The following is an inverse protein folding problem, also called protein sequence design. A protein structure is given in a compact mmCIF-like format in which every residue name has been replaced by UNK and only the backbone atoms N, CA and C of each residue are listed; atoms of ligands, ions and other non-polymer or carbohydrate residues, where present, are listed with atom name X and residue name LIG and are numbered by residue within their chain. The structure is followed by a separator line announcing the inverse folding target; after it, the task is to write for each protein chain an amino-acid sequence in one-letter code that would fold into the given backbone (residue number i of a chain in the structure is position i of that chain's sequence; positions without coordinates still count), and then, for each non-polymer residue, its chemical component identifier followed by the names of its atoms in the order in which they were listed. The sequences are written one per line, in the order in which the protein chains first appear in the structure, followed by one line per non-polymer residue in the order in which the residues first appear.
data_IF_816657400996
#
_entry.id   IF_816657400996
#
_cell.length_a   1.000
_cell.length_b   1.000
_cell.length_c   1.000
_cell.angle_alpha   90.00
_cell.angle_beta   90.00
_cell.angle_gamma   90.00
#
_symmetry.space_group_name_H-M   'P 1'
#
loop_
_entity.id
_entity.type
_entity.pdbx_description
1 polymer ?
#
# COMPACT_ATOMS: atom_id res chain seq x y z
N UNK A 1 18.52 123.90 12.40
CA UNK A 1 17.64 123.64 13.72
C UNK A 1 17.02 122.38 12.86
N UNK A 2 17.12 121.43 13.55
CA UNK A 2 16.47 120.50 14.22
C UNK A 2 15.29 120.04 13.66
N UNK A 3 14.84 118.80 13.57
CA UNK A 3 15.03 117.56 14.26
C UNK A 3 14.02 115.98 13.07
N UNK A 4 14.66 115.36 13.88
CA UNK A 4 14.17 113.73 13.60
C UNK A 4 13.35 113.38 12.98
N UNK A 5 13.28 111.72 12.64
CA UNK A 5 13.96 110.36 12.68
C UNK A 5 13.52 109.15 12.46
N UNK A 6 13.88 108.26 12.19
CA UNK A 6 13.16 106.65 12.10
C UNK A 6 12.66 106.26 10.88
N UNK A 7 13.13 105.05 10.74
CA UNK A 7 12.76 103.47 11.03
C UNK A 7 13.40 102.39 9.69
N UNK A 8 14.06 101.66 10.57
CA UNK A 8 14.94 100.24 9.69
C UNK A 8 14.00 99.43 9.05
N UNK A 9 14.61 98.83 7.92
CA UNK A 9 14.02 97.77 6.92
C UNK A 9 15.11 96.71 7.54
N UNK A 10 14.79 95.64 7.99
CA UNK A 10 15.59 94.58 8.13
C UNK A 10 15.26 93.29 6.88
N UNK A 11 15.81 92.69 5.75
CA UNK A 11 15.93 92.12 4.96
C UNK A 11 15.77 90.08 5.77
N UNK A 12 15.08 89.69 5.36
CA UNK A 12 15.76 88.17 5.85
C UNK A 12 15.14 87.63 4.41
N UNK A 13 15.60 86.55 4.02
CA UNK A 13 15.17 85.30 3.35
C UNK A 13 16.01 83.80 3.57
N UNK A 14 15.57 82.80 3.70
CA UNK A 14 14.55 81.92 3.07
C UNK A 14 14.66 80.84 3.66
N UNK A 15 13.87 79.77 4.27
CA UNK A 15 13.96 78.74 5.11
C UNK A 15 13.86 77.77 4.25
N UNK A 16 14.97 76.81 3.80
CA UNK A 16 14.87 76.16 2.57
C UNK A 16 13.92 75.00 3.18
N UNK A 17 13.00 74.47 2.84
CA UNK A 17 12.04 73.95 3.45
C UNK A 17 12.77 71.95 3.36
N UNK A 18 13.37 71.21 4.10
CA UNK A 18 13.71 70.08 3.83
C UNK A 18 12.23 69.06 4.06
N UNK A 19 11.94 68.10 3.04
CA UNK A 19 11.18 66.74 3.26
C UNK A 19 10.80 66.60 4.59
N UNK A 20 9.70 66.58 4.50
CA UNK A 20 9.03 66.41 5.92
C UNK A 20 9.16 64.73 6.44
N UNK A 21 9.93 64.72 7.31
CA UNK A 21 10.33 63.25 8.05
C UNK A 21 8.68 62.71 7.70
N UNK A 22 7.26 63.21 7.99
CA UNK A 22 6.17 62.23 7.60
C UNK A 22 5.75 61.62 6.39
N UNK A 23 6.47 62.39 5.35
CA UNK A 23 5.95 61.51 4.04
C UNK A 23 7.38 60.59 3.87
N UNK A 24 7.93 61.20 3.80
CA UNK A 24 9.42 59.71 4.13
C UNK A 24 8.89 58.42 4.74
N UNK A 25 8.43 58.93 5.98
CA UNK A 25 7.94 57.58 6.40
C UNK A 25 6.80 56.99 6.65
N UNK A 26 6.14 57.47 5.45
CA UNK A 26 4.96 56.93 4.69
C UNK A 26 5.35 55.50 3.30
N UNK A 27 6.37 56.35 2.68
CA UNK A 27 6.76 56.10 1.85
C UNK A 27 7.36 54.54 2.41
N UNK A 28 8.35 54.65 2.85
CA UNK A 28 8.95 53.57 3.97
C UNK A 28 8.21 52.22 4.13
N UNK A 29 6.79 53.14 4.70
CA UNK A 29 5.81 51.70 5.27
C UNK A 29 5.09 51.37 4.09
N UNK A 30 4.81 52.11 2.69
CA UNK A 30 4.16 51.55 1.67
C UNK A 30 5.23 50.63 1.08
N UNK A 31 6.67 50.98 0.41
CA UNK A 31 7.09 50.24 0.35
C UNK A 31 7.91 48.57 1.27
N UNK A 32 7.78 48.88 2.30
CA UNK A 32 7.72 47.62 2.79
C UNK A 32 6.46 46.82 3.05
N UNK A 33 5.13 47.17 3.33
CA UNK A 33 3.90 46.24 2.40
C UNK A 33 4.10 45.58 1.19
N UNK A 34 4.79 46.06 -0.25
CA UNK A 34 5.46 45.64 -1.03
C UNK A 34 6.02 44.25 -1.09
N UNK A 35 6.98 44.47 0.26
CA UNK A 35 8.35 43.26 -0.48
C UNK A 35 8.12 42.60 0.24
N UNK A 36 7.04 42.34 1.82
CA UNK A 36 6.86 41.62 2.21
C UNK A 36 5.49 40.37 1.80
N UNK A 37 4.94 40.56 0.70
CA UNK A 37 4.08 40.32 0.16
C UNK A 37 4.42 38.75 -0.57
N UNK A 38 5.61 38.50 -1.03
CA UNK A 38 6.15 37.35 -1.77
C UNK A 38 7.19 36.60 -1.33
N UNK A 39 8.33 36.94 -0.62
CA UNK A 39 8.93 36.33 0.46
C UNK A 39 8.21 35.46 1.68
N UNK A 40 6.99 36.19 2.10
CA UNK A 40 6.42 35.60 3.14
C UNK A 40 5.59 34.42 2.78
N UNK A 41 5.50 34.25 1.68
CA UNK A 41 4.75 33.33 0.96
C UNK A 41 5.05 31.77 1.49
N UNK A 42 6.58 31.56 1.43
CA UNK A 42 7.69 30.61 1.31
C UNK A 42 7.50 30.04 2.97
N UNK A 43 8.34 30.85 3.69
CA UNK A 43 8.10 30.33 5.22
C UNK A 43 6.59 30.46 6.20
N UNK A 44 5.87 30.70 5.32
CA UNK A 44 4.32 30.47 5.33
C UNK A 44 3.74 28.97 5.09
N UNK A 45 4.20 28.53 3.89
CA UNK A 45 4.02 27.31 3.20
C UNK A 45 5.09 25.99 3.71
N UNK A 46 6.30 26.51 4.52
CA UNK A 46 6.70 25.51 5.35
C UNK A 46 6.26 25.16 7.02
N UNK A 47 5.73 26.60 7.10
CA UNK A 47 5.02 26.25 8.25
C UNK A 47 3.51 25.52 8.84
N UNK A 48 3.51 25.73 7.53
CA UNK A 48 2.12 24.51 7.15
C UNK A 48 2.55 23.56 6.72
N UNK A 49 3.32 23.02 6.21
CA UNK A 49 4.07 21.81 6.11
C UNK A 49 4.51 20.89 7.21
N UNK A 50 5.55 22.22 8.16
CA UNK A 50 5.59 21.35 9.57
C UNK A 50 4.78 20.62 10.25
N UNK A 51 3.57 21.17 10.28
CA UNK A 51 1.98 21.12 11.08
C UNK A 51 1.24 19.92 10.02
N UNK A 52 1.50 19.35 8.93
CA UNK A 52 1.77 17.93 8.20
C UNK A 52 1.74 16.94 9.14
N UNK A 53 1.07 16.03 9.00
CA UNK A 53 1.30 14.78 9.48
C UNK A 53 2.09 13.98 8.83
N UNK A 54 3.07 12.99 9.61
CA UNK A 54 4.16 12.33 8.79
C UNK A 54 3.02 11.18 8.18
N UNK A 55 3.98 10.82 6.75
CA UNK A 55 3.37 9.75 5.86
C UNK A 55 3.83 8.56 6.91
N UNK A 56 2.82 7.80 6.77
CA UNK A 56 3.22 6.29 7.71
C UNK A 56 2.79 5.06 6.52
N UNK A 57 3.64 4.19 6.66
CA UNK A 57 4.00 2.85 5.97
C UNK A 57 2.90 1.81 6.59
N UNK A 58 1.98 1.38 6.15
CA UNK A 58 1.09 0.48 6.80
C UNK A 58 1.20 -0.75 5.41
N UNK A 59 1.15 -2.01 6.37
CA UNK A 59 0.52 -2.93 5.63
C UNK A 59 -0.60 -3.31 5.43
N UNK A 60 -1.29 -4.30 3.99
CA UNK A 60 -2.15 -4.06 3.18
C UNK A 60 -2.19 -5.89 2.97
N UNK A 61 -3.09 -5.89 3.21
CA UNK A 61 -3.69 -7.67 2.83
C UNK A 61 -4.28 -8.13 1.64
N UNK A 62 -3.68 -8.42 0.63
CA UNK A 62 -4.70 -9.62 -0.82
C UNK A 62 -4.63 -10.65 -0.32
N UNK A 63 -5.92 -11.51 -0.59
CA UNK A 63 -6.06 -12.98 -0.75
C UNK A 63 -6.30 -13.58 -1.88
N UNK A 64 -6.16 -14.43 -2.41
CA UNK A 64 -6.52 -15.41 -3.25
C UNK A 64 -6.52 -16.86 -2.86
N UNK A 65 -7.75 -17.71 -2.71
CA UNK A 65 -7.87 -18.91 -2.04
C UNK A 65 -8.62 -19.86 -2.58
N UNK A 66 -8.62 -20.92 -2.36
CA UNK A 66 -9.23 -22.14 -3.20
C UNK A 66 -9.82 -22.80 -1.93
N UNK A 67 -10.84 -23.48 -2.07
CA UNK A 67 -11.37 -24.54 -1.04
C UNK A 67 -12.60 -25.21 -1.64
N UNK A 68 -12.50 -26.64 -1.70
CA UNK A 68 -13.53 -27.55 -2.52
C UNK A 68 -13.51 -28.94 -1.41
N UNK A 69 -14.84 -29.20 -1.28
CA UNK A 69 -15.61 -30.88 -0.36
C UNK A 69 -15.97 -31.89 -2.03
N UNK A 70 -14.79 -32.57 -2.39
CA UNK A 70 -15.40 -33.82 -3.14
C UNK A 70 -16.76 -34.01 -2.98
N UNK A 71 -17.97 -34.51 -3.69
CA UNK A 71 -18.88 -35.24 -2.96
C UNK A 71 -19.49 -36.53 -4.18
N UNK A 72 -18.64 -36.72 -5.19
CA UNK A 72 -18.87 -37.68 -5.74
C UNK A 72 -17.93 -39.20 -6.17
N UNK A 73 -18.01 -40.15 -5.76
CA UNK A 73 -17.30 -40.77 -5.80
C UNK A 73 -15.95 -40.99 -6.40
N UNK A 74 -15.86 -40.29 -7.43
CA UNK A 74 -14.20 -40.17 -8.19
C UNK A 74 -14.98 -38.45 -8.85
N UNK A 75 -14.57 -37.60 -8.51
CA UNK A 75 -14.61 -36.07 -8.44
C UNK A 75 -13.27 -35.72 -9.08
N UNK A 76 -12.94 -34.89 -9.97
CA UNK A 76 -11.93 -34.07 -10.54
C UNK A 76 -12.29 -32.24 -10.27
N UNK A 77 -11.00 -31.49 -9.74
CA UNK A 77 -11.33 -30.20 -9.59
C UNK A 77 -9.65 -29.29 -9.93
N UNK A 78 -10.31 -28.38 -10.98
CA UNK A 78 -9.24 -27.81 -11.77
C UNK A 78 -8.99 -26.52 -11.92
N UNK A 79 -8.66 -25.71 -11.34
CA UNK A 79 -8.96 -23.58 -11.04
C UNK A 79 -7.83 -22.97 -11.03
N UNK A 80 -7.34 -21.93 -11.86
CA UNK A 80 -6.22 -21.37 -11.35
C UNK A 80 -6.73 -19.72 -11.40
N UNK A 81 -6.02 -19.20 -10.71
CA UNK A 81 -6.34 -17.66 -10.29
C UNK A 81 -5.04 -16.76 -9.87
N UNK A 82 -4.95 -15.50 -10.35
CA UNK A 82 -3.74 -14.50 -11.13
C UNK A 82 -3.92 -13.56 -10.31
N UNK A 83 -2.78 -13.09 -9.08
CA UNK A 83 -2.95 -11.71 -8.73
C UNK A 83 -1.38 -11.07 -9.63
N UNK A 84 -1.28 -9.89 -9.17
CA UNK A 84 -0.26 -9.18 -9.59
C UNK A 84 1.08 -8.94 -8.34
N UNK A 85 2.06 -9.09 -8.83
CA UNK A 85 3.38 -8.60 -7.96
C UNK A 85 4.06 -7.29 -8.04
N UNK A 86 4.50 -6.47 -7.55
CA UNK A 86 5.05 -5.44 -7.61
C UNK A 86 6.19 -5.13 -6.32
N UNK A 87 6.80 -3.95 -6.85
CA UNK A 87 8.09 -3.64 -5.48
C UNK A 87 7.38 -3.33 -4.00
N UNK A 88 5.71 -3.25 -3.78
CA UNK A 88 5.38 -2.92 -2.32
C UNK A 88 5.13 -4.33 -1.71
N UNK A 89 4.91 -5.73 -2.83
CA UNK A 89 4.86 -6.60 -1.89
C UNK A 89 6.15 -7.36 -1.22
N UNK A 90 6.11 -7.64 0.03
CA UNK A 90 6.92 -7.59 1.13
C UNK A 90 7.26 -9.54 1.53
N UNK A 91 6.00 -9.59 1.62
CA UNK A 91 5.68 -11.75 1.68
C UNK A 91 4.87 -11.78 0.85
N UNK A 92 5.19 -13.30 1.22
CA UNK A 92 3.78 -13.78 0.30
C UNK A 92 3.61 -14.84 1.47
N UNK A 93 2.36 -15.05 1.63
CA UNK A 93 2.38 -16.65 2.85
C UNK A 93 1.38 -17.61 2.02
N UNK A 94 1.40 -18.65 2.09
CA UNK A 94 0.69 -19.78 1.59
C UNK A 94 0.65 -20.86 2.84
N UNK A 95 -0.58 -20.71 2.94
CA UNK A 95 -1.25 -22.00 4.04
C UNK A 95 -2.34 -22.73 3.55
N UNK A 96 -1.60 -24.25 3.37
CA UNK A 96 -2.44 -25.19 2.79
C UNK A 96 -2.58 -26.10 3.87
N UNK A 97 -4.23 -26.63 3.50
CA UNK A 97 -4.55 -27.97 4.26
C UNK A 97 -5.28 -28.94 3.37
N UNK A 98 -4.93 -30.21 3.56
CA UNK A 98 -5.98 -31.10 2.75
C UNK A 98 -6.69 -32.40 3.71
N UNK A 99 -7.30 -33.01 3.89
CA UNK A 99 -8.09 -34.52 3.85
C UNK A 99 -8.47 -35.18 3.41
N UNK A 100 -8.21 -36.68 3.42
CA UNK A 100 -8.17 -37.63 3.02
C UNK A 100 -9.56 -38.34 3.74
N UNK A 101 -10.50 -38.96 3.29
CA UNK A 101 -11.20 -40.03 4.15
C UNK A 101 -10.58 -41.06 3.97
N UNK A 102 -9.94 -41.88 5.16
CA UNK A 102 -9.31 -43.06 5.26
C UNK A 102 -8.12 -43.44 4.59
N UNK A 103 -7.22 -42.20 4.45
CA UNK A 103 -6.27 -42.13 3.82
C UNK A 103 -5.28 -43.40 4.32
N UNK A 104 -5.42 -43.78 5.90
CA UNK A 104 -4.52 -44.54 6.72
C UNK A 104 -4.73 -45.84 6.13
N UNK A 105 -5.97 -46.10 5.70
CA UNK A 105 -6.29 -47.47 5.39
C UNK A 105 -6.17 -47.97 3.94
N UNK A 106 -6.30 -47.17 3.41
CA UNK A 106 -6.72 -46.95 1.53
C UNK A 106 -5.62 -46.69 0.74
N UNK A 107 -4.93 -45.88 1.56
CA UNK A 107 -2.85 -44.87 0.97
C UNK A 107 -4.13 -44.21 -0.20
N UNK A 108 -3.31 -43.84 -1.41
CA UNK A 108 -3.69 -42.86 -2.76
C UNK A 108 -4.10 -43.43 -3.36
N UNK A 109 -5.03 -44.76 -2.92
CA UNK A 109 -5.67 -45.06 -3.94
C UNK A 109 -6.96 -44.72 -3.84
N UNK A 110 -8.32 -44.89 -4.30
CA UNK A 110 -9.80 -45.08 -3.71
C UNK A 110 -10.27 -46.37 -3.58
N UNK A 111 -11.33 -46.67 -3.20
CA UNK A 111 -11.83 -48.33 -3.31
C UNK A 111 -12.26 -48.48 -4.10
N UNK A 112 -12.24 -47.68 -5.54
CA UNK A 112 -12.25 -48.50 -6.99
C UNK A 112 -10.76 -48.17 -7.98
N UNK A 113 -9.95 -48.16 -6.88
CA UNK A 113 -8.36 -48.14 -7.68
C UNK A 113 -8.02 -46.90 -8.46
N UNK A 114 -8.96 -45.56 -8.51
CA UNK A 114 -8.41 -44.21 -8.88
C UNK A 114 -7.70 -43.96 -7.87
N UNK A 115 -6.35 -43.13 -8.07
CA UNK A 115 -5.68 -41.98 -7.47
C UNK A 115 -6.11 -40.99 -7.31
N UNK A 116 -5.78 -40.60 -5.72
CA UNK A 116 -6.95 -39.15 -5.22
C UNK A 116 -5.26 -38.59 -4.73
N UNK A 117 -5.52 -36.98 -5.44
CA UNK A 117 -4.79 -36.32 -4.94
C UNK A 117 -4.82 -35.03 -4.90
N UNK A 118 -4.30 -33.95 -4.00
CA UNK A 118 -4.11 -32.77 -4.31
C UNK A 118 -3.03 -32.34 -4.80
N UNK A 119 -2.95 -31.62 -5.89
CA UNK A 119 -1.48 -30.60 -6.48
C UNK A 119 -1.75 -29.05 -6.36
N UNK A 120 -1.23 -28.45 -5.97
CA UNK A 120 -0.63 -26.87 -6.15
C UNK A 120 0.01 -26.38 -5.86
N UNK A 121 0.23 -25.24 -7.06
CA UNK A 121 1.51 -24.89 -7.68
C UNK A 121 0.96 -22.89 -7.76
N UNK A 122 2.06 -22.69 -7.21
CA UNK A 122 2.37 -21.44 -7.46
C UNK A 122 3.50 -20.84 -8.02
N UNK A 123 3.20 -20.39 -9.14
CA UNK A 123 3.96 -20.03 -10.38
C UNK A 123 4.44 -18.42 -10.18
N UNK A 124 5.94 -17.99 -10.52
CA UNK A 124 6.06 -16.92 -10.23
C UNK A 124 5.62 -15.99 -11.90
N UNK A 125 5.98 -14.89 -11.78
CA UNK A 125 6.32 -14.00 -13.41
C UNK A 125 7.02 -14.40 -14.45
N UNK A 126 8.17 -15.04 -13.54
CA UNK A 126 9.17 -15.51 -14.83
C UNK A 126 9.13 -17.01 -15.47
N UNK A 127 8.25 -17.40 -14.41
CA UNK A 127 7.64 -19.37 -15.10
C UNK A 127 8.16 -19.81 -14.12
N UNK A 128 9.06 -19.55 -13.27
CA UNK A 128 9.27 -20.43 -12.33
C UNK A 128 8.61 -20.50 -11.04
N UNK A 129 8.51 -21.86 -10.64
CA UNK A 129 7.71 -22.49 -9.67
C UNK A 129 8.12 -21.98 -7.96
N UNK A 130 7.27 -20.51 -7.91
CA UNK A 130 8.12 -20.46 -6.32
C UNK A 130 7.62 -20.87 -4.97
N UNK A 131 6.38 -21.99 -5.34
CA UNK A 131 5.95 -23.01 -4.50
C UNK A 131 4.88 -24.09 -5.29
N UNK A 132 5.03 -25.04 -4.80
CA UNK A 132 4.60 -26.46 -4.99
C UNK A 132 3.83 -27.47 -3.79
N UNK A 133 3.22 -27.91 -3.61
CA UNK A 133 2.80 -29.34 -3.02
C UNK A 133 2.10 -30.14 -3.34
N UNK A 134 2.28 -31.54 -3.39
CA UNK A 134 1.27 -32.19 -4.03
C UNK A 134 1.11 -33.47 -3.03
N UNK A 135 -0.38 -33.78 -2.85
CA UNK A 135 -0.26 -34.42 -1.11
C UNK A 135 -1.42 -35.49 -2.09
N UNK A 136 -1.28 -36.84 -1.32
CA UNK A 136 -2.75 -37.98 -1.17
C UNK A 136 -3.27 -38.42 0.01
N UNK A 137 -2.87 -37.93 1.24
CA UNK A 137 -3.06 -38.32 2.54
C UNK A 137 -3.22 -37.00 3.18
N UNK A 138 -3.35 -36.84 4.55
CA UNK A 138 -3.98 -35.95 5.43
C UNK A 138 -2.82 -35.17 5.43
N UNK A 139 -3.05 -33.62 5.19
CA UNK A 139 -1.64 -32.92 4.93
C UNK A 139 -2.00 -31.44 5.52
N UNK A 140 -1.51 -31.10 7.05
CA UNK A 140 -1.60 -29.97 7.41
C UNK A 140 -0.13 -29.35 7.29
N UNK A 141 0.47 -29.07 6.80
CA UNK A 141 1.92 -28.25 7.18
C UNK A 141 1.49 -27.26 8.00
N UNK A 142 2.94 -26.54 8.95
CA UNK A 142 2.97 -24.89 8.94
C UNK A 142 2.57 -24.04 8.11
N UNK A 143 1.97 -23.22 7.89
CA UNK A 143 2.28 -21.99 7.12
C UNK A 143 3.46 -21.78 6.40
N UNK A 144 3.89 -21.78 5.21
CA UNK A 144 4.94 -21.35 4.86
C UNK A 144 5.02 -19.65 4.20
N UNK A 145 6.17 -18.57 4.65
CA UNK A 145 6.16 -17.21 3.59
C UNK A 145 6.93 -17.25 2.94
N UNK A 146 7.11 -16.74 2.07
CA UNK A 146 8.11 -16.75 1.17
C UNK A 146 8.83 -14.60 1.22
N UNK A 147 9.55 -14.12 1.21
CA UNK A 147 10.49 -13.64 1.48
C UNK A 147 10.74 -13.25 0.38
N UNK A 148 10.82 -11.32 0.06
CA UNK A 148 11.90 -10.76 -1.48
C UNK A 148 13.41 -10.89 -0.92
N UNK A 149 13.80 -11.38 -1.71
CA UNK A 149 15.16 -11.27 -1.58
C UNK A 149 16.03 -10.99 -3.04
N UNK A 150 16.66 -10.28 -3.63
CA UNK A 150 16.32 -8.55 -3.24
C UNK A 150 14.44 -8.54 -3.02
N UNK A 151 14.02 -9.12 -4.02
CA UNK A 151 13.26 -8.67 -4.23
C UNK A 151 12.00 -9.75 -5.36
N UNK A 152 10.65 -9.74 -5.24
CA UNK A 152 10.01 -10.96 -5.67
C UNK A 152 9.99 -10.50 -7.46
N UNK A 153 9.78 -11.84 -8.36
CA UNK A 153 9.20 -11.34 -9.61
C UNK A 153 8.38 -10.38 -9.99
N UNK A 154 8.54 -9.03 -10.72
CA UNK A 154 7.28 -8.70 -10.81
C UNK A 154 6.88 -8.89 -12.39
N UNK A 155 5.04 -8.65 -11.67
CA UNK A 155 4.32 -9.25 -13.00
C UNK A 155 3.20 -10.02 -12.41
N UNK A 156 2.61 -11.19 -13.01
CA UNK A 156 1.79 -12.11 -12.86
C UNK A 156 1.77 -13.15 -12.43
N UNK A 157 1.60 -13.74 -11.28
CA UNK A 157 1.51 -14.89 -10.76
C UNK A 157 0.56 -15.66 -10.50
N UNK A 158 0.60 -16.90 -10.59
CA UNK A 158 -0.45 -17.82 -10.53
C UNK A 158 -0.42 -18.49 -9.42
N UNK A 159 -1.80 -19.40 -8.99
CA UNK A 159 -1.97 -19.95 -8.08
C UNK A 159 -2.88 -21.02 -8.74
N UNK A 160 -2.26 -22.11 -8.98
CA UNK A 160 -2.85 -23.38 -9.83
C UNK A 160 -3.44 -24.22 -9.07
N UNK A 161 -4.86 -25.15 -9.15
CA UNK A 161 -4.73 -26.61 -8.36
C UNK A 161 -5.43 -27.28 -9.55
N UNK A 162 -5.10 -28.53 -9.09
CA UNK A 162 -5.44 -30.11 -9.75
C UNK A 162 -5.49 -31.37 -8.98
N UNK A 163 -6.60 -31.39 -8.75
CA UNK A 163 -6.98 -32.16 -7.56
C UNK A 163 -8.01 -33.47 -8.30
N UNK A 164 -7.98 -34.89 -7.69
CA UNK A 164 -9.02 -35.42 -7.74
C UNK A 164 -9.18 -36.05 -6.10
N UNK A 165 -10.16 -36.71 -6.07
CA UNK A 165 -11.03 -36.90 -4.70
C UNK A 165 -12.45 -37.44 -4.76
N UNK A 166 -12.36 -38.36 -3.73
CA UNK A 166 -14.14 -39.19 -3.67
C UNK A 166 -14.54 -38.39 -2.13
N UNK A 167 -15.77 -38.62 -2.55
CA UNK A 167 -17.25 -37.69 -1.77
C UNK A 167 -18.23 -38.87 -2.01
N UNK A 168 -19.18 -38.85 -0.71
CA UNK A 168 -20.60 -39.24 -0.91
C UNK A 168 -21.58 -38.30 -0.64
N UNK A 169 -22.55 -38.01 -1.27
CA UNK A 169 -23.73 -37.25 -1.47
C UNK A 169 -24.98 -37.55 0.01
N UNK A 170 -24.80 -38.95 0.61
CA UNK A 170 -26.14 -39.72 0.97
C UNK A 170 -26.34 -39.27 2.53
N UNK A 171 -24.65 -39.55 3.12
CA UNK A 171 -24.63 -40.05 4.85
C UNK A 171 -24.09 -38.28 4.87
N UNK A 172 -23.41 -37.56 3.70
CA UNK A 172 -22.23 -36.47 4.05
C UNK A 172 -21.28 -36.92 5.36
N UNK A 173 -20.70 -37.46 5.31
CA UNK A 173 -19.91 -38.21 6.60
C UNK A 173 -18.20 -38.38 5.64
N UNK A 174 -18.43 -39.12 4.46
CA UNK A 174 -16.84 -39.43 3.71
C UNK A 174 -16.83 -38.60 2.85
N UNK A 175 -16.30 -37.80 2.50
CA UNK A 175 -15.55 -36.76 1.79
C UNK A 175 -13.84 -35.97 2.05
N UNK A 176 -13.23 -36.62 1.02
CA UNK A 176 -12.14 -35.56 0.90
C UNK A 176 -12.34 -34.05 0.30
N UNK A 177 -11.19 -33.39 1.22
CA UNK A 177 -11.58 -31.74 1.22
C UNK A 177 -9.84 -30.87 0.82
N UNK A 178 -9.93 -29.89 0.69
CA UNK A 178 -8.95 -29.21 0.86
C UNK A 178 -9.01 -27.38 0.81
N UNK A 179 -8.22 -26.65 0.99
CA UNK A 179 -8.10 -25.53 1.65
C UNK A 179 -7.03 -25.03 1.48
N UNK A 180 -6.61 -24.05 0.16
CA UNK A 180 -5.01 -23.25 -0.56
C UNK A 180 -5.69 -21.91 0.24
N UNK A 181 -4.95 -21.14 0.98
CA UNK A 181 -5.18 -19.54 1.14
C UNK A 181 -3.79 -18.77 0.38
N UNK A 182 -3.75 -17.83 -0.23
CA UNK A 182 -2.04 -17.31 -0.63
C UNK A 182 -2.67 -15.73 -0.01
N UNK A 183 -1.91 -15.70 1.17
CA UNK A 183 -1.95 -14.28 1.23
C UNK A 183 -1.02 -13.07 1.17
N UNK A 184 -0.83 -11.94 0.38
CA UNK A 184 -0.19 -11.21 -0.52
C UNK A 184 0.23 -10.00 0.47
N UNK A 185 1.14 -9.57 1.27
CA UNK A 185 1.79 -8.88 2.07
C UNK A 185 2.16 -7.63 1.67
N UNK A 186 1.59 -6.03 1.55
CA UNK A 186 1.93 -5.04 0.73
C UNK A 186 2.13 -4.09 1.75
N UNK A 187 3.59 -2.99 1.66
CA UNK A 187 3.23 -2.21 1.82
C UNK A 187 2.99 -0.84 0.93
N UNK A 188 2.20 -0.06 2.03
CA UNK A 188 1.55 0.85 1.65
C UNK A 188 1.92 2.59 2.15
N UNK A 189 1.90 3.11 1.34
CA UNK A 189 2.14 5.03 1.95
C UNK A 189 0.62 5.53 2.18
N UNK A 190 0.35 5.43 3.59
CA UNK A 190 -0.91 6.48 3.87
C UNK A 190 -0.23 7.74 4.22
N UNK A 191 -0.82 8.55 3.13
CA UNK A 191 -0.91 10.19 3.23
C UNK A 191 -1.86 11.00 4.59
N UNK A 192 -1.85 11.27 5.49
CA UNK A 192 -2.95 11.90 6.27
C UNK A 192 -3.84 12.58 5.68
N UNK A 193 -4.96 12.31 5.92
CA UNK A 193 -6.48 13.10 5.26
C UNK A 193 -7.31 12.64 4.03
N UNK A 194 -6.11 11.35 3.83
CA UNK A 194 -6.46 10.44 2.65
C UNK A 194 -7.03 8.68 3.33
N UNK A 195 -8.08 8.27 2.68
CA UNK A 195 -8.84 7.09 3.78
C UNK A 195 -7.79 5.73 2.98
N UNK A 196 -7.73 6.17 1.73
CA UNK A 196 -7.29 5.38 0.77
C UNK A 196 -5.70 5.31 0.35
N UNK A 197 -4.48 4.38 0.15
CA UNK A 197 -3.61 3.72 -0.95
C UNK A 197 -4.16 3.52 -2.00
#
# INVERSE_FOLDING_TARGET
MSTDDIFTTVARPRATMGPRPTVAALIVLLLSSTFAGCIGLVPAREYLETRRDSVETVTVYDRVAFAHTFTNAVETYSNSSSFYVDESVTQIDVYFKASFVASDTIGCADAGGALRYVQVTLTDADGGVAWSTEVCEDANPPEESLFAQPEFASGEWVLSVDAQGTGERFLNQFKDNFNVVVTIHRNCMKYPLEDSC
#
